data_IF_461745229292
#
_entry.id   IF_461745229292
#
_cell.length_a   1.000
_cell.length_b   1.000
_cell.length_c   1.000
_cell.angle_alpha   90.00
_cell.angle_beta   90.00
_cell.angle_gamma   90.00
#
_symmetry.space_group_name_H-M   'P 1'
#
loop_
_entity.id
_entity.type
_entity.pdbx_description
1 polymer ?
#
# COMPACT_ATOMS: atom_id res chain seq x y z
N UNK A 1 -26.35 2.37 -38.26
CA UNK A 1 -24.63 2.73 -38.74
C UNK A 1 -24.53 2.23 -36.88
N UNK A 2 -23.38 0.96 -36.96
CA UNK A 2 -22.81 0.29 -36.08
C UNK A 2 -20.80 0.94 -35.75
N UNK A 3 -20.78 1.60 -34.67
CA UNK A 3 -19.59 2.29 -34.57
C UNK A 3 -19.32 1.73 -32.86
N UNK A 4 -17.94 1.27 -33.28
CA UNK A 4 -17.17 0.45 -32.46
C UNK A 4 -16.60 0.74 -31.31
N UNK A 5 -16.27 0.12 -30.41
CA UNK A 5 -15.57 -0.10 -28.85
C UNK A 5 -14.17 0.31 -28.99
N UNK A 6 -13.89 0.70 -27.63
CA UNK A 6 -12.43 0.60 -27.56
C UNK A 6 -12.03 0.64 -26.13
N UNK A 7 -11.38 -0.25 -25.24
CA UNK A 7 -11.27 -0.91 -24.42
C UNK A 7 -10.28 0.37 -23.54
N UNK A 8 -10.30 0.70 -22.17
CA UNK A 8 -9.32 0.47 -21.26
C UNK A 8 -9.32 -0.32 -20.27
N UNK A 9 -8.17 -0.54 -20.36
CA UNK A 9 -7.56 -1.94 -19.17
C UNK A 9 -8.01 -0.79 -17.56
N UNK A 10 -8.70 -0.84 -16.60
CA UNK A 10 -8.35 -0.68 -15.35
C UNK A 10 -8.00 -2.05 -14.81
N UNK A 11 -6.32 -2.53 -15.02
CA UNK A 11 -5.68 -3.38 -14.58
C UNK A 11 -5.84 -3.16 -12.59
N UNK A 12 -6.35 -4.41 -12.00
CA UNK A 12 -6.66 -4.40 -10.76
C UNK A 12 -5.72 -3.25 -9.63
N UNK A 13 -6.43 -2.32 -8.88
CA UNK A 13 -6.37 -1.76 -7.88
C UNK A 13 -7.07 -2.77 -6.61
N UNK A 14 -6.04 -4.21 -6.88
CA UNK A 14 -6.16 -4.92 -5.52
C UNK A 14 -6.17 -4.23 -4.36
N UNK A 15 -7.80 -3.90 -4.16
CA UNK A 15 -8.23 -2.95 -2.66
C UNK A 15 -7.25 -3.64 -1.39
N UNK A 16 -6.38 -2.63 -1.15
CA UNK A 16 -5.72 -3.29 0.13
C UNK A 16 -7.06 -3.57 1.60
N UNK A 17 -8.15 -3.92 1.34
CA UNK A 17 -9.00 -4.66 2.16
C UNK A 17 -8.16 -5.46 2.69
N UNK A 18 -7.59 -5.59 3.33
CA UNK A 18 -7.08 -6.89 4.47
C UNK A 18 -5.89 -7.02 4.39
N UNK A 19 -4.98 -7.01 4.05
CA UNK A 19 -3.80 -6.68 3.48
C UNK A 19 -2.87 -6.14 4.67
N UNK A 20 -2.18 -6.66 5.63
CA UNK A 20 -1.80 -5.77 6.93
C UNK A 20 -0.71 -5.38 6.36
N UNK A 21 0.33 -5.74 5.10
CA UNK A 21 1.36 -5.41 4.82
C UNK A 21 1.55 -4.61 3.31
N UNK A 22 2.37 -3.70 3.04
CA UNK A 22 2.64 -3.41 2.13
C UNK A 22 4.30 -3.04 1.52
N UNK A 23 4.10 -3.60 0.52
CA UNK A 23 5.91 -2.82 0.09
C UNK A 23 5.75 -1.52 -0.96
N UNK A 24 6.91 -0.64 -0.50
CA UNK A 24 6.62 0.68 -1.48
C UNK A 24 7.38 0.51 -2.99
N UNK A 25 6.98 1.02 -4.07
CA UNK A 25 6.66 0.35 -5.00
C UNK A 25 7.70 2.19 -5.73
N UNK A 26 7.19 2.94 -5.42
CA UNK A 26 7.62 4.32 -5.75
C UNK A 26 7.24 5.11 -4.68
N UNK A 27 8.30 6.08 -4.27
CA UNK A 27 8.93 7.47 -3.39
C UNK A 27 9.22 8.49 -4.48
N UNK A 28 8.68 8.51 -5.28
CA UNK A 28 9.22 9.78 -6.31
C UNK A 28 9.07 11.52 -5.44
N UNK A 29 7.41 11.23 -4.96
CA UNK A 29 6.87 12.25 -4.10
C UNK A 29 7.64 12.70 -2.66
N UNK A 30 8.27 11.23 -2.43
CA UNK A 30 8.52 11.39 -0.81
C UNK A 30 9.80 10.43 -0.55
N UNK A 31 11.06 11.01 -1.36
CA UNK A 31 11.97 10.29 -1.16
C UNK A 31 12.95 10.25 0.34
N UNK A 32 12.45 11.02 1.42
CA UNK A 32 13.19 11.03 2.71
C UNK A 32 12.24 10.37 3.91
N UNK A 33 10.48 10.19 3.86
CA UNK A 33 10.00 9.28 4.17
C UNK A 33 9.75 7.97 3.62
N UNK A 34 9.39 8.14 2.05
CA UNK A 34 9.55 6.28 1.92
C UNK A 34 10.95 5.73 0.96
N UNK A 35 11.35 4.69 1.23
CA UNK A 35 11.80 3.77 0.67
C UNK A 35 11.57 2.70 -0.21
N UNK A 36 12.01 2.78 -1.41
CA UNK A 36 11.24 1.76 -2.53
C UNK A 36 12.51 0.12 -1.95
N UNK A 37 10.93 -0.53 -2.11
CA UNK A 37 11.65 -2.19 -1.97
C UNK A 37 10.70 -2.38 -0.47
N UNK A 38 10.69 -1.42 0.41
CA UNK A 38 11.19 -1.42 1.95
C UNK A 38 9.30 -1.79 2.02
N UNK A 39 8.75 -2.92 3.07
CA UNK A 39 8.21 -3.26 3.54
C UNK A 39 7.37 -2.21 4.52
N UNK A 40 6.11 -2.03 4.75
CA UNK A 40 5.46 -0.93 5.31
C UNK A 40 4.12 -1.78 6.04
N UNK A 41 3.96 -1.52 7.57
CA UNK A 41 3.17 -2.06 8.14
C UNK A 41 1.57 -1.17 7.73
N UNK A 42 0.55 -2.29 7.03
CA UNK A 42 -0.69 -1.48 6.61
C UNK A 42 -1.62 -1.17 7.90
N UNK A 43 -2.29 -0.10 8.25
CA UNK A 43 -2.96 0.66 9.22
C UNK A 43 -4.96 -0.10 8.55
N UNK A 44 -5.56 -0.87 9.10
CA UNK A 44 -6.91 -0.60 8.15
C UNK A 44 -7.43 0.52 8.54
N UNK A 45 -8.02 1.56 7.99
CA UNK A 45 -8.70 2.76 8.17
C UNK A 45 -9.61 3.10 7.14
N UNK A 46 -10.80 3.27 7.84
CA UNK A 46 -12.22 3.32 6.92
C UNK A 46 -12.37 5.27 6.13
N UNK A 47 -11.46 5.72 6.44
CA UNK A 47 -11.36 7.25 6.07
C UNK A 47 -9.92 7.07 4.58
N UNK A 48 -9.45 6.58 5.28
CA UNK A 48 -8.33 6.47 3.46
C UNK A 48 -8.85 5.77 2.52
N UNK A 49 -9.26 4.69 2.88
CA UNK A 49 -9.93 3.50 1.95
C UNK A 49 -10.92 4.32 0.60
N UNK A 50 -11.56 5.54 1.17
CA UNK A 50 -12.55 5.92 0.23
C UNK A 50 -12.01 6.98 -0.73
N UNK A 51 -10.46 7.62 -0.05
CA UNK A 51 -10.18 7.95 -0.83
C UNK A 51 -9.23 7.57 -1.36
N UNK A 52 -8.59 6.99 -1.99
CA UNK A 52 -7.41 5.97 -2.28
C UNK A 52 -6.15 6.34 -1.45
N UNK A 53 -6.55 6.17 0.03
CA UNK A 53 -5.34 6.93 0.40
C UNK A 53 -4.88 5.52 1.73
N UNK A 54 -3.60 5.23 2.18
CA UNK A 54 -3.30 4.52 3.17
C UNK A 54 -2.13 4.63 3.82
N UNK A 55 -3.11 4.40 5.00
CA UNK A 55 -2.31 4.90 6.54
C UNK A 55 -1.55 3.63 6.50
N UNK A 56 -0.38 4.08 6.42
CA UNK A 56 1.38 3.55 6.75
C UNK A 56 1.76 3.75 8.16
N UNK A 57 2.82 2.56 8.78
CA UNK A 57 3.62 3.15 9.62
C UNK A 57 4.76 2.85 9.14
N UNK A 58 5.68 3.81 9.70
CA UNK A 58 7.27 3.86 9.33
C UNK A 58 8.36 3.09 10.62
N UNK A 59 9.41 3.33 10.27
CA UNK A 59 10.15 3.10 11.66
C UNK A 59 10.15 3.36 13.26
N UNK A 60 9.63 4.75 12.99
CA UNK A 60 9.75 5.47 14.66
C UNK A 60 8.11 5.23 15.05
N UNK A 61 7.32 4.13 14.60
CA UNK A 61 6.00 4.19 15.01
C UNK A 61 5.09 4.78 15.06
N UNK A 62 5.19 5.82 14.00
CA UNK A 62 4.29 7.11 13.56
C UNK A 62 3.62 6.40 12.38
N UNK A 63 2.20 6.72 12.55
CA UNK A 63 1.50 6.44 10.99
C UNK A 63 1.12 7.84 10.46
N UNK A 64 1.46 7.27 9.08
CA UNK A 64 1.72 7.92 8.28
C UNK A 64 0.79 7.92 6.78
N UNK A 65 -0.18 8.72 5.88
CA UNK A 65 -1.29 8.96 5.62
C UNK A 65 -0.41 9.07 4.04
N UNK A 66 -0.55 7.97 2.89
CA UNK A 66 0.39 8.18 1.76
C UNK A 66 -0.96 7.61 1.07
N UNK A 67 -0.95 8.04 -0.45
CA UNK A 67 -1.60 7.20 -1.83
C UNK A 67 -1.24 5.96 -1.83
N UNK A 68 -2.11 4.78 -2.29
CA UNK A 68 -2.51 3.59 -2.35
C UNK A 68 -1.69 3.56 -3.76
N UNK A 69 -1.78 4.26 -4.56
CA UNK A 69 -0.60 4.13 -5.77
C UNK A 69 1.10 4.15 -5.59
N UNK A 70 1.46 4.06 -4.42
CA UNK A 70 2.67 4.00 -3.65
C UNK A 70 3.35 2.88 -3.48
N UNK A 71 2.35 2.12 -2.96
CA UNK A 71 2.30 1.07 -2.40
C UNK A 71 1.87 -0.35 -3.07
N UNK A 72 2.04 -1.54 -2.89
CA UNK A 72 1.79 -2.73 -3.46
C UNK A 72 1.34 -3.90 -2.34
N UNK A 73 0.32 -4.36 -1.92
CA UNK A 73 -0.62 -5.14 -1.21
C UNK A 73 0.62 -5.92 -1.18
N UNK A 74 0.99 -7.02 0.30
CA UNK A 74 1.89 -8.19 0.13
C UNK A 74 1.08 -9.05 0.98
N UNK A 75 0.67 -10.29 0.96
CA UNK A 75 0.67 -11.28 1.72
C UNK A 75 2.05 -11.96 2.40
N UNK A 76 2.49 -11.46 3.84
CA UNK A 76 3.43 -12.61 4.04
C UNK A 76 2.83 -13.61 4.89
N UNK A 77 4.10 -14.85 5.00
CA UNK A 77 3.87 -15.88 5.89
C UNK A 77 4.13 -15.15 7.29
N UNK A 78 3.45 -16.34 8.09
CA UNK A 78 3.41 -15.46 9.24
C UNK A 78 4.32 -16.06 10.43
N UNK A 79 5.72 -16.68 9.72
CA UNK A 79 6.83 -16.34 10.22
C UNK A 79 7.60 -14.96 10.19
N UNK A 80 7.27 -14.59 8.53
CA UNK A 80 7.86 -12.86 8.69
C UNK A 80 6.99 -12.01 9.60
N UNK A 81 6.15 -12.11 9.88
CA UNK A 81 4.79 -11.29 10.46
C UNK A 81 5.45 -11.16 11.72
N UNK A 82 5.65 -12.10 12.31
CA UNK A 82 6.19 -12.76 13.59
C UNK A 82 8.00 -11.23 14.03
N UNK A 83 8.82 -12.46 13.06
CA UNK A 83 9.82 -11.30 12.74
C UNK A 83 9.88 -9.79 12.99
N UNK A 84 8.78 -8.95 12.05
CA UNK A 84 8.28 -7.41 11.69
C UNK A 84 7.91 -7.01 12.85
N UNK A 85 7.20 -8.36 13.30
CA UNK A 85 6.48 -7.15 14.62
C UNK A 85 7.32 -7.32 15.86
N UNK A 86 8.53 -7.71 16.36
CA UNK A 86 9.68 -8.41 16.93
C UNK A 86 10.83 -7.42 16.97
N UNK A 87 10.75 -7.08 15.47
CA UNK A 87 11.58 -5.46 15.40
C UNK A 87 11.38 -4.15 15.77
N UNK A 88 10.60 -3.79 15.92
CA UNK A 88 9.39 -2.54 16.24
C UNK A 88 9.81 -2.71 17.73
#
# INVERSE_FOLDING_TARGET
>A
MASAGRKSKSNGARRVKGARFAICINNKDYPVSLERGKVYRVLPDTFGDDHGLLRVVDESGEDYLFSQKYFLPIALPDQIVRALAEAA
#
